data_IF_071241185520
#
_entry.id   IF_071241185520
#
_cell.length_a   1.000
_cell.length_b   1.000
_cell.length_c   1.000
_cell.angle_alpha   90.00
_cell.angle_beta   90.00
_cell.angle_gamma   90.00
#
_symmetry.space_group_name_H-M   'P 1'
#
loop_
_entity.id
_entity.type
_entity.pdbx_description
1 polymer ?
#
# COMPACT_ATOMS: atom_id res chain seq x y z
N UNK A 1 -23.40 -94.35 12.36
CA UNK A 1 -24.03 -93.01 12.98
C UNK A 1 -23.67 -92.41 13.99
N UNK A 2 -23.42 -91.05 14.02
CA UNK A 2 -22.86 -90.40 14.77
C UNK A 2 -21.46 -89.12 14.51
N UNK A 3 -20.76 -89.13 12.94
CA UNK A 3 -20.61 -88.49 11.88
C UNK A 3 -22.05 -87.62 12.42
N UNK A 4 -22.12 -86.14 12.09
CA UNK A 4 -22.26 -85.01 11.95
C UNK A 4 -22.82 -83.55 12.85
N UNK A 5 -21.51 -83.54 14.33
CA UNK A 5 -21.79 -82.84 15.04
C UNK A 5 -20.44 -81.84 15.03
N UNK A 6 -19.54 -82.28 14.21
CA UNK A 6 -18.40 -81.26 14.22
C UNK A 6 -18.71 -79.92 13.31
N UNK A 7 -19.69 -80.15 12.92
CA UNK A 7 -20.33 -78.80 11.80
C UNK A 7 -21.18 -77.57 12.08
N UNK A 8 -20.36 -77.58 13.29
CA UNK A 8 -21.43 -75.95 13.79
C UNK A 8 -20.76 -75.24 14.98
N UNK A 9 -19.49 -75.24 14.97
CA UNK A 9 -18.79 -73.80 15.56
C UNK A 9 -17.76 -73.30 14.64
N UNK A 10 -18.56 -72.21 13.72
CA UNK A 10 -18.11 -71.27 13.03
C UNK A 10 -18.65 -70.37 14.43
N UNK A 11 -17.22 -69.78 14.93
CA UNK A 11 -17.33 -68.67 15.49
C UNK A 11 -15.84 -67.65 14.94
N UNK A 12 -15.75 -67.75 14.00
CA UNK A 12 -15.15 -66.65 13.17
C UNK A 12 -15.89 -65.33 13.13
N UNK A 13 -16.16 -64.83 14.53
CA UNK A 13 -16.48 -63.04 14.70
C UNK A 13 -15.75 -62.41 13.90
N UNK A 14 -16.67 -61.47 12.62
CA UNK A 14 -16.71 -60.07 12.64
C UNK A 14 -15.66 -60.14 11.52
N UNK A 15 -16.33 -59.85 10.24
CA UNK A 15 -16.48 -58.70 9.29
C UNK A 15 -15.67 -57.28 10.18
N UNK A 16 -14.75 -57.65 10.32
CA UNK A 16 -14.05 -56.43 11.07
C UNK A 16 -13.84 -55.12 10.43
N UNK A 17 -14.94 -53.88 10.21
CA UNK A 17 -14.37 -53.10 9.48
C UNK A 17 -13.37 -52.64 9.90
N UNK A 18 -12.34 -51.96 9.07
CA UNK A 18 -10.97 -51.65 9.60
C UNK A 18 -10.75 -50.78 10.54
N UNK A 19 -10.30 -51.51 11.93
CA UNK A 19 -10.62 -50.97 13.18
C UNK A 19 -9.08 -49.68 13.19
N UNK A 20 -10.17 -48.89 13.80
CA UNK A 20 -9.66 -47.13 14.12
C UNK A 20 -8.45 -47.51 14.61
N UNK A 21 -7.81 -48.75 15.45
CA UNK A 21 -6.69 -48.67 15.49
C UNK A 21 -5.85 -49.02 14.78
N UNK A 22 -5.99 -49.84 14.03
CA UNK A 22 -5.10 -50.06 12.62
C UNK A 22 -4.76 -49.10 11.92
N UNK A 23 -6.08 -48.24 11.77
CA UNK A 23 -5.61 -46.89 10.84
C UNK A 23 -4.45 -46.28 11.48
N UNK A 24 -4.47 -45.58 12.61
CA UNK A 24 -3.61 -45.17 13.34
C UNK A 24 -2.34 -45.97 13.67
N UNK A 25 -1.88 -46.90 13.66
CA UNK A 25 -0.78 -47.51 13.69
C UNK A 25 -0.06 -47.17 12.41
N UNK A 26 -0.73 -47.14 11.28
CA UNK A 26 -0.51 -47.19 9.89
C UNK A 26 0.42 -45.60 9.72
N UNK A 27 -0.75 -44.90 10.35
CA UNK A 27 -0.29 -43.04 10.15
C UNK A 27 0.75 -42.89 11.21
N UNK A 28 0.87 -43.16 11.94
CA UNK A 28 2.14 -43.47 13.35
C UNK A 28 3.47 -43.68 12.60
N UNK A 29 3.70 -45.00 11.38
CA UNK A 29 4.46 -45.79 10.76
C UNK A 29 4.84 -44.29 9.79
N UNK A 30 4.05 -43.51 8.82
CA UNK A 30 4.56 -42.21 8.23
C UNK A 30 4.90 -40.49 8.67
N UNK A 31 4.72 -41.13 10.20
CA UNK A 31 5.44 -39.77 10.91
C UNK A 31 6.34 -38.82 10.11
N UNK A 32 7.52 -39.47 9.78
CA UNK A 32 8.84 -38.72 8.88
C UNK A 32 8.13 -38.06 7.78
N UNK A 33 7.64 -38.12 7.24
CA UNK A 33 6.52 -37.73 5.77
C UNK A 33 5.74 -36.82 6.39
N UNK A 34 5.03 -36.79 7.71
CA UNK A 34 4.57 -35.67 8.12
C UNK A 34 5.41 -34.36 8.49
N UNK A 35 7.03 -35.19 9.36
CA UNK A 35 7.75 -33.48 9.63
C UNK A 35 8.33 -32.85 8.33
N UNK A 36 8.40 -33.89 6.97
CA UNK A 36 9.11 -33.60 5.73
C UNK A 36 8.20 -32.65 5.35
N UNK A 37 7.04 -32.69 5.26
CA UNK A 37 5.95 -31.93 4.76
C UNK A 37 5.83 -30.80 5.39
N UNK A 38 5.66 -31.02 7.01
CA UNK A 38 5.43 -29.61 7.96
C UNK A 38 6.76 -28.62 7.43
N UNK A 39 7.91 -29.12 7.40
CA UNK A 39 9.24 -28.27 7.48
C UNK A 39 9.14 -27.88 5.45
N UNK A 40 8.83 -28.70 4.53
CA UNK A 40 8.28 -28.03 3.72
C UNK A 40 7.54 -26.88 3.65
N UNK A 41 6.10 -26.92 4.57
CA UNK A 41 4.96 -25.63 4.40
C UNK A 41 5.34 -24.94 5.15
N UNK A 42 6.30 -25.03 6.15
CA UNK A 42 6.65 -23.64 6.89
C UNK A 42 8.12 -23.28 6.18
N UNK A 43 8.92 -23.39 5.21
CA UNK A 43 9.78 -23.09 4.52
C UNK A 43 9.16 -22.00 3.33
N UNK A 44 8.08 -23.15 2.43
CA UNK A 44 7.16 -22.09 1.85
C UNK A 44 6.57 -20.70 2.25
N UNK A 45 5.79 -21.08 3.52
CA UNK A 45 5.61 -20.12 4.14
C UNK A 45 6.50 -18.78 4.48
N UNK A 46 7.70 -19.28 5.06
CA UNK A 46 8.81 -18.21 5.47
C UNK A 46 9.56 -17.62 3.72
N UNK A 47 9.62 -18.33 2.99
CA UNK A 47 9.86 -17.45 1.43
C UNK A 47 8.63 -16.83 1.08
N UNK A 48 7.28 -17.23 0.99
CA UNK A 48 6.19 -16.30 1.20
C UNK A 48 6.17 -15.17 1.85
N UNK A 49 6.83 -14.71 3.39
CA UNK A 49 6.53 -13.97 4.00
C UNK A 49 7.67 -12.78 3.73
N UNK A 50 8.84 -13.46 3.73
CA UNK A 50 10.00 -12.57 2.89
C UNK A 50 9.99 -11.87 1.68
N UNK A 51 9.49 -12.68 0.74
CA UNK A 51 9.71 -12.29 -0.65
C UNK A 51 7.96 -11.17 -0.94
N UNK A 52 6.79 -11.29 0.19
CA UNK A 52 5.72 -10.41 0.05
C UNK A 52 6.34 -9.19 0.34
N UNK A 53 5.96 -8.16 -0.68
CA UNK A 53 5.75 -6.31 -0.65
C UNK A 53 5.12 -5.83 0.57
N UNK A 54 5.32 -5.38 1.52
CA UNK A 54 4.47 -4.70 2.61
C UNK A 54 3.44 -3.83 2.33
N UNK A 55 2.12 -4.23 2.17
CA UNK A 55 1.01 -3.05 1.96
C UNK A 55 0.92 -2.27 3.23
N UNK A 56 1.14 -0.90 3.13
CA UNK A 56 0.83 -0.10 3.74
C UNK A 56 -0.44 0.08 4.13
N UNK A 57 -1.37 0.42 5.15
CA UNK A 57 -3.06 0.75 5.00
C UNK A 57 -2.72 2.29 6.20
N UNK A 58 -3.21 3.19 6.03
CA UNK A 58 -3.46 4.31 6.82
C UNK A 58 -4.81 4.93 7.60
N UNK A 59 -5.33 4.69 8.60
CA UNK A 59 -6.51 5.45 8.61
C UNK A 59 -6.53 6.41 9.78
N UNK A 60 -7.19 7.41 9.72
CA UNK A 60 -7.40 8.18 10.87
C UNK A 60 -8.71 8.27 10.84
N UNK A 61 -9.25 9.13 11.93
CA UNK A 61 -10.87 9.42 12.63
C UNK A 61 -10.85 10.79 13.05
N UNK A 62 -11.60 11.75 12.50
CA UNK A 62 -11.57 13.37 12.77
C UNK A 62 -13.17 13.45 12.89
N UNK A 63 -13.03 13.99 14.49
CA UNK A 63 -14.41 14.51 14.70
C UNK A 63 -14.72 16.00 14.47
N UNK A 64 -15.91 16.23 13.23
CA UNK A 64 -16.14 17.89 12.86
C UNK A 64 -16.85 17.84 13.71
N UNK A 65 -16.90 19.28 14.49
CA UNK A 65 -17.90 19.78 15.44
C UNK A 65 -18.04 20.77 15.03
N UNK A 66 -19.76 20.59 14.40
CA UNK A 66 -20.32 21.66 14.13
C UNK A 66 -20.77 23.07 14.30
N UNK A 67 -19.29 24.07 13.67
CA UNK A 67 -19.98 25.16 14.46
C UNK A 67 -20.83 25.96 14.18
N UNK A 68 -22.24 26.22 15.07
CA UNK A 68 -22.89 27.04 14.86
C UNK A 68 -22.62 28.63 15.03
N UNK A 69 -22.28 28.87 14.08
CA UNK A 69 -22.07 30.17 13.63
C UNK A 69 -23.15 30.86 14.24
N UNK A 70 -23.75 31.32 15.75
CA UNK A 70 -24.13 32.58 16.56
C UNK A 70 -22.63 32.86 16.85
N UNK A 71 -22.61 33.91 15.39
CA UNK A 71 -21.70 34.96 15.58
C UNK A 71 -22.52 36.25 16.34
N UNK A 72 -22.26 36.19 17.68
CA UNK A 72 -22.27 37.32 18.69
C UNK A 72 -21.68 38.44 18.17
N UNK A 73 -22.36 39.45 17.09
CA UNK A 73 -22.24 40.32 16.79
C UNK A 73 -23.01 41.21 15.68
N UNK A 74 -24.15 41.87 16.69
CA UNK A 74 -24.55 43.05 15.79
C UNK A 74 -25.87 42.77 14.89
N UNK A 75 -26.91 43.40 15.44
CA UNK A 75 -27.78 44.06 14.68
C UNK A 75 -29.49 43.39 13.72
N UNK A 76 -29.97 43.17 14.75
CA UNK A 76 -32.11 43.56 14.17
C UNK A 76 -32.52 42.41 13.50
N UNK A 77 -33.43 41.76 13.88
CA UNK A 77 -34.38 41.29 13.27
C UNK A 77 -34.81 39.38 12.53
N UNK A 78 -35.17 38.73 13.06
CA UNK A 78 -35.47 37.50 12.58
C UNK A 78 -35.86 36.25 13.72
N UNK A 79 -37.14 36.46 14.41
CA UNK A 79 -37.25 35.89 15.57
C UNK A 79 -37.85 34.38 14.75
N UNK A 80 -38.05 34.42 13.46
CA UNK A 80 -38.60 33.18 12.66
C UNK A 80 -37.06 32.04 12.49
N UNK A 81 -35.73 32.51 12.08
CA UNK A 81 -34.88 31.41 12.08
C UNK A 81 -34.15 30.60 12.98
N UNK A 82 -34.71 31.03 14.22
CA UNK A 82 -34.59 30.33 15.82
C UNK A 82 -35.49 29.21 15.61
N UNK A 83 -36.58 28.89 15.45
CA UNK A 83 -38.08 27.67 15.18
C UNK A 83 -37.76 27.08 14.23
N UNK A 84 -37.83 27.91 12.79
CA UNK A 84 -36.93 27.03 12.02
C UNK A 84 -36.10 26.07 11.68
N UNK A 85 -34.72 26.33 12.75
CA UNK A 85 -33.52 25.86 13.08
C UNK A 85 -33.71 24.50 13.92
N UNK A 86 -34.33 24.69 14.89
CA UNK A 86 -34.96 23.99 16.08
C UNK A 86 -36.01 22.56 15.30
N UNK A 87 -36.92 23.14 13.77
CA UNK A 87 -37.90 21.80 13.66
C UNK A 87 -36.91 21.17 12.66
N UNK A 88 -35.94 21.58 12.04
CA UNK A 88 -35.57 21.01 11.36
C UNK A 88 -34.05 20.57 11.53
N UNK A 89 -34.47 19.26 12.30
CA UNK A 89 -33.10 18.32 12.93
C UNK A 89 -31.87 17.79 11.35
N UNK A 90 -31.60 19.11 10.31
CA UNK A 90 -30.89 18.21 9.05
C UNK A 90 -29.85 19.58 8.66
N UNK A 91 -29.64 20.33 9.79
CA UNK A 91 -28.35 21.27 9.24
C UNK A 91 -26.94 20.54 9.63
N UNK A 92 -27.22 20.04 10.64
CA UNK A 92 -25.69 19.23 10.96
C UNK A 92 -25.71 17.90 9.82
N UNK A 93 -26.40 17.25 9.50
CA UNK A 93 -25.68 16.70 8.29
C UNK A 93 -25.10 17.03 6.91
N UNK A 94 -26.32 18.28 6.40
CA UNK A 94 -25.65 19.41 5.30
C UNK A 94 -24.34 20.11 5.36
N UNK A 95 -23.92 19.77 6.65
CA UNK A 95 -22.53 20.66 7.04
C UNK A 95 -21.51 19.71 7.04
N UNK A 96 -21.94 18.42 7.56
CA UNK A 96 -20.62 17.14 7.43
C UNK A 96 -20.53 16.74 6.26
N UNK A 97 -21.76 16.81 5.14
CA UNK A 97 -21.57 16.20 3.63
C UNK A 97 -20.62 16.98 2.88
N UNK A 98 -20.82 18.84 2.93
CA UNK A 98 -19.63 19.21 2.47
C UNK A 98 -18.55 19.40 2.86
N UNK A 99 -18.36 19.13 4.32
CA UNK A 99 -16.73 19.00 4.70
C UNK A 99 -16.47 17.89 4.37
N UNK A 100 -17.15 16.52 4.27
CA UNK A 100 -16.42 15.13 3.38
C UNK A 100 -16.52 15.64 2.00
N UNK A 101 -17.02 16.35 1.22
CA UNK A 101 -16.91 16.38 -0.35
C UNK A 101 -15.82 17.63 -0.11
N UNK A 102 -15.30 18.37 0.93
CA UNK A 102 -13.97 19.02 0.71
C UNK A 102 -12.69 17.83 0.66
N UNK A 103 -13.34 16.67 1.92
CA UNK A 103 -11.77 16.19 2.26
C UNK A 103 -12.07 15.33 0.78
N UNK A 104 -12.73 14.89 -0.05
CA UNK A 104 -12.73 14.36 -0.93
C UNK A 104 -12.41 14.77 -2.55
N UNK A 105 -11.92 16.13 -2.23
CA UNK A 105 -11.87 16.90 -3.80
C UNK A 105 -10.57 16.62 -4.11
N UNK A 106 -10.51 16.63 -5.39
CA UNK A 106 -9.39 16.50 -6.03
C UNK A 106 -8.21 17.61 -5.95
N UNK A 107 -8.64 18.29 -5.47
CA UNK A 107 -8.00 19.95 -5.41
C UNK A 107 -6.69 19.74 -3.82
N UNK A 108 -7.79 19.41 -2.79
CA UNK A 108 -6.96 19.44 -1.75
C UNK A 108 -6.09 18.17 -1.76
N UNK A 109 -6.28 16.84 -2.32
CA UNK A 109 -5.62 15.58 -3.22
C UNK A 109 -4.14 15.92 -4.15
N UNK A 110 -4.17 17.45 -4.76
CA UNK A 110 -3.14 17.81 -5.27
C UNK A 110 -2.09 18.76 -4.52
N UNK A 111 -2.90 19.30 -3.70
CA UNK A 111 -2.28 19.87 -2.43
C UNK A 111 -1.18 19.07 -1.33
N UNK A 112 -2.12 18.01 -1.29
CA UNK A 112 -1.23 16.69 -0.71
C UNK A 112 0.09 15.90 -1.17
N UNK A 113 -0.25 15.59 -2.79
CA UNK A 113 0.32 15.15 -3.51
C UNK A 113 1.89 15.86 -3.89
N UNK A 114 1.62 17.57 -4.06
CA UNK A 114 2.21 18.38 -4.31
C UNK A 114 3.40 18.54 -2.78
N UNK A 115 2.84 18.41 -1.41
CA UNK A 115 2.80 18.62 -0.04
C UNK A 115 4.32 17.77 0.26
N UNK A 116 3.48 16.60 -0.06
CA UNK A 116 4.26 15.12 0.36
C UNK A 116 5.13 14.72 -1.01
N UNK A 117 5.18 14.98 -1.85
CA UNK A 117 6.05 14.34 -3.23
C UNK A 117 5.83 13.02 -3.57
N UNK A 118 4.58 13.30 -2.98
CA UNK A 118 3.76 11.84 -3.42
C UNK A 118 3.73 11.09 -5.17
N UNK A 119 4.17 12.35 -6.10
CA UNK A 119 4.31 12.02 -7.46
C UNK A 119 6.23 11.45 -7.60
N UNK A 120 6.65 11.03 -6.90
CA UNK A 120 7.99 10.50 -6.82
C UNK A 120 8.17 9.06 -6.13
N UNK A 121 8.49 8.01 -6.84
CA UNK A 121 8.54 6.63 -6.05
C UNK A 121 9.87 6.34 -6.09
N UNK A 122 10.32 5.54 -5.13
CA UNK A 122 11.65 5.22 -5.13
C UNK A 122 11.83 3.59 -5.30
N UNK A 123 12.50 2.69 -6.05
CA UNK A 123 12.99 1.47 -5.79
C UNK A 123 14.19 1.05 -5.59
N UNK A 124 14.63 0.35 -4.89
CA UNK A 124 15.88 -0.28 -4.71
C UNK A 124 15.86 -1.63 -5.37
N UNK A 125 16.51 -1.65 -6.56
CA UNK A 125 16.41 -3.51 -7.51
C UNK A 125 17.45 -4.26 -6.79
N UNK A 126 16.03 -5.19 -6.40
CA UNK A 126 16.74 -6.12 -5.51
C UNK A 126 17.12 -7.49 -6.71
N UNK A 127 17.36 -8.43 -6.34
CA UNK A 127 18.27 -10.05 -7.31
C UNK A 127 16.80 -10.64 -7.77
N UNK A 128 15.24 -10.34 -7.14
CA UNK A 128 14.46 -11.20 -7.01
C UNK A 128 13.35 -10.41 -6.98
N UNK A 129 12.86 -8.99 -6.51
CA UNK A 129 11.79 -8.61 -6.33
C UNK A 129 12.98 -6.62 -6.04
N UNK A 130 11.60 -5.76 -6.57
CA UNK A 130 12.14 -4.39 -6.44
C UNK A 130 11.32 -3.81 -5.29
N UNK A 131 11.97 -3.41 -4.01
CA UNK A 131 11.85 -2.84 -3.00
C UNK A 131 10.89 -1.37 -2.97
N UNK A 132 10.28 -0.96 -2.68
CA UNK A 132 9.71 0.33 -2.55
C UNK A 132 10.05 0.96 -1.28
N UNK A 133 10.99 1.78 -1.73
CA UNK A 133 11.78 2.63 -0.47
C UNK A 133 11.72 4.30 0.09
N UNK A 134 10.40 4.53 -0.44
CA UNK A 134 10.06 5.92 -0.27
C UNK A 134 10.48 6.55 0.87
N UNK A 135 10.45 6.26 2.13
CA UNK A 135 10.96 6.65 3.22
C UNK A 135 12.48 6.27 3.39
N UNK A 136 13.07 5.56 3.27
CA UNK A 136 14.65 4.88 3.12
C UNK A 136 15.56 5.33 2.48
N UNK A 137 15.10 6.18 0.98
CA UNK A 137 15.57 6.86 0.16
C UNK A 137 17.14 7.08 0.55
N UNK A 138 18.20 6.83 -0.42
CA UNK A 138 19.55 7.66 -0.21
C UNK A 138 19.93 8.86 -0.70
N UNK A 139 18.50 8.44 -1.75
CA UNK A 139 18.77 10.01 -2.74
C UNK A 139 17.03 10.42 -3.16
N UNK A 140 17.53 12.09 -3.34
CA UNK A 140 16.13 12.68 -3.34
C UNK A 140 16.14 13.42 -5.06
N UNK A 141 15.50 13.04 -5.76
CA UNK A 141 14.82 14.02 -7.29
C UNK A 141 14.09 14.99 -6.77
N UNK A 142 14.84 15.62 -7.48
CA UNK A 142 14.22 17.57 -7.04
C UNK A 142 13.70 17.87 -8.92
N UNK A 143 12.26 17.89 -9.33
CA UNK A 143 11.82 18.05 -10.26
C UNK A 143 12.03 19.63 -10.55
N UNK A 144 13.01 20.77 -11.21
CA UNK A 144 13.08 22.03 -11.25
C UNK A 144 12.35 22.78 -11.87
N UNK A 145 12.19 22.85 -13.38
CA UNK A 145 11.69 22.86 -14.79
C UNK A 145 11.11 21.91 -15.47
N UNK A 146 9.64 21.77 -15.48
CA UNK A 146 9.10 20.66 -15.96
C UNK A 146 8.30 21.63 -16.98
N UNK A 147 8.29 21.22 -18.52
CA UNK A 147 7.59 21.78 -19.61
C UNK A 147 6.60 21.24 -19.93
N UNK A 148 6.95 19.68 -20.05
CA UNK A 148 5.88 18.44 -20.61
C UNK A 148 5.90 17.89 -19.17
N UNK A 149 4.93 18.13 -18.78
CA UNK A 149 4.35 17.20 -17.56
C UNK A 149 3.09 16.38 -18.05
N UNK A 150 3.20 15.93 -18.96
CA UNK A 150 1.78 14.68 -19.54
C UNK A 150 2.69 13.44 -19.50
N UNK A 151 3.69 12.98 -19.41
CA UNK A 151 4.40 11.67 -19.50
C UNK A 151 5.78 11.23 -18.19
N UNK A 152 5.01 10.05 -17.63
CA UNK A 152 6.26 9.42 -16.41
C UNK A 152 7.33 9.03 -17.47
N UNK A 153 8.26 9.27 -15.87
CA UNK A 153 10.06 9.22 -16.82
C UNK A 153 10.59 8.14 -15.57
N UNK A 154 11.06 7.31 -16.07
CA UNK A 154 12.01 6.46 -15.30
C UNK A 154 13.42 6.53 -15.27
N UNK A 155 14.15 6.55 -14.45
CA UNK A 155 15.85 6.86 -14.15
C UNK A 155 16.04 5.55 -13.54
N UNK A 156 17.33 4.91 -13.92
CA UNK A 156 17.98 3.85 -13.60
C UNK A 156 18.87 4.43 -12.91
N UNK A 157 19.17 4.26 -11.05
CA UNK A 157 20.87 5.53 -11.11
C UNK A 157 22.00 4.02 -10.47
N UNK A 158 22.74 4.13 -11.14
CA UNK A 158 23.92 3.29 -10.92
C UNK A 158 24.72 3.71 -10.91
N UNK A 159 26.13 2.69 -10.19
CA UNK A 159 27.56 3.10 -9.87
C UNK A 159 27.50 4.72 -9.33
N UNK A 160 27.13 4.54 -8.20
CA UNK A 160 26.73 5.79 -6.46
C UNK A 160 28.18 5.85 -6.61
N UNK A 161 28.48 7.17 -6.68
CA UNK A 161 30.00 7.42 -5.94
C UNK A 161 29.86 9.04 -5.12
N UNK A 162 30.72 9.51 -4.39
CA UNK A 162 29.94 10.28 -3.17
C UNK A 162 29.99 11.72 -4.24
N UNK A 163 30.39 11.82 -5.50
CA UNK A 163 30.48 12.94 -6.09
C UNK A 163 29.40 12.97 -7.18
N UNK A 164 29.62 11.82 -7.48
CA UNK A 164 28.44 11.61 -9.34
C UNK A 164 27.69 10.15 -9.22
N UNK A 165 26.35 10.11 -9.96
CA UNK A 165 25.91 8.89 -10.20
C UNK A 165 25.93 9.03 -11.23
N UNK A 166 25.41 7.74 -12.34
CA UNK A 166 25.18 7.12 -13.58
C UNK A 166 23.64 7.04 -13.27
N UNK A 167 23.31 7.81 -14.93
CA UNK A 167 21.92 7.84 -14.83
C UNK A 167 21.77 7.15 -15.95
N UNK A 168 20.63 6.31 -16.54
CA UNK A 168 20.14 5.18 -17.13
C UNK A 168 18.32 6.01 -17.18
N UNK A 169 17.80 6.33 -18.58
CA UNK A 169 16.85 7.00 -19.25
C UNK A 169 16.68 7.13 -20.69
N UNK A 170 15.92 6.53 -20.93
CA UNK A 170 14.87 6.20 -22.22
C UNK A 170 14.41 4.99 -22.23
N UNK A 171 14.40 4.80 -24.04
CA UNK A 171 13.31 3.67 -24.06
C UNK A 171 14.39 1.95 -23.41
N UNK A 172 13.62 0.88 -22.83
CA UNK A 172 13.69 -0.32 -22.86
C UNK A 172 15.15 -0.91 -23.40
N UNK A 173 14.89 -0.92 -25.02
CA UNK A 173 15.52 -0.92 -25.80
C UNK A 173 16.79 -0.46 -26.46
N UNK A 174 17.00 0.72 -26.04
CA UNK A 174 18.19 1.74 -26.12
C UNK A 174 18.10 2.74 -25.20
N UNK A 175 18.68 2.39 -24.26
CA UNK A 175 19.10 3.24 -22.77
C UNK A 175 19.96 4.29 -22.68
N UNK A 176 19.77 5.80 -22.97
CA UNK A 176 20.87 6.83 -22.93
C UNK A 176 21.34 6.49 -21.32
N UNK A 177 22.96 5.91 -21.30
CA UNK A 177 23.27 6.52 -19.47
C UNK A 177 24.18 7.58 -19.70
N UNK A 178 24.17 8.24 -18.98
CA UNK A 178 24.86 9.71 -18.57
C UNK A 178 25.16 9.60 -17.25
N UNK A 179 26.09 10.26 -17.21
CA UNK A 179 26.67 10.52 -15.80
C UNK A 179 26.39 11.49 -15.62
N UNK A 180 25.83 12.32 -14.20
CA UNK A 180 26.02 13.38 -13.51
C UNK A 180 26.09 13.21 -12.52
N UNK A 181 26.37 14.80 -12.06
CA UNK A 181 26.78 15.53 -10.58
C UNK A 181 25.73 15.84 -9.33
N UNK A 182 26.28 15.55 -8.22
CA UNK A 182 25.33 15.31 -7.26
C UNK A 182 24.95 17.63 -7.24
N UNK A 183 23.62 17.94 -6.93
CA UNK A 183 22.76 18.85 -6.92
C UNK A 183 23.15 19.79 -8.41
N UNK A 184 23.83 19.05 -9.51
CA UNK A 184 23.46 19.56 -10.65
C UNK A 184 22.58 19.57 -11.23
N UNK A 185 21.65 20.43 -12.09
CA UNK A 185 20.64 20.25 -13.00
C UNK A 185 20.87 19.57 -14.01
N UNK A 186 20.34 18.43 -14.31
CA UNK A 186 20.19 17.42 -15.77
C UNK A 186 18.99 17.65 -16.94
N UNK A 187 18.88 17.47 -17.86
CA UNK A 187 17.79 17.51 -18.57
C UNK A 187 17.56 16.61 -19.47
N UNK A 188 16.23 16.00 -19.18
CA UNK A 188 15.68 14.87 -19.89
C UNK A 188 14.39 14.71 -20.47
N UNK A 189 14.52 15.39 -21.93
CA UNK A 189 12.77 15.65 -22.67
C UNK A 189 12.74 17.04 -22.52
N UNK A 190 13.35 18.04 -22.14
CA UNK A 190 13.07 19.31 -22.14
C UNK A 190 13.11 19.73 -20.77
N UNK A 191 12.90 18.48 -19.93
CA UNK A 191 12.17 18.79 -18.07
C UNK A 191 13.69 19.25 -17.60
N UNK A 192 13.70 19.63 -17.20
CA UNK A 192 15.29 19.91 -15.35
C UNK A 192 15.06 19.25 -14.29
N UNK A 193 16.06 18.03 -13.91
CA UNK A 193 15.91 17.34 -12.66
C UNK A 193 16.78 17.97 -12.15
N UNK A 194 17.13 17.58 -10.56
CA UNK A 194 18.74 17.47 -9.62
C UNK A 194 18.26 16.69 -8.90
N UNK A 195 19.47 15.68 -8.51
CA UNK A 195 19.46 14.87 -7.97
C UNK A 195 20.55 15.06 -6.78
N UNK A 196 19.75 15.13 -5.40
CA UNK A 196 20.42 15.49 -4.29
C UNK A 196 20.64 14.47 -3.64
N UNK A 197 21.88 14.23 -2.85
CA UNK A 197 22.41 12.64 -1.60
C UNK A 197 21.89 12.85 -0.08
N UNK A 198 20.79 12.34 -0.26
CA UNK A 198 20.60 12.17 1.52
C UNK A 198 21.63 11.74 2.49
N UNK A 199 22.69 10.70 1.89
CA UNK A 199 23.57 9.88 2.46
C UNK A 199 24.67 9.98 1.65
N UNK A 200 26.03 10.32 2.51
CA UNK A 200 26.78 9.92 1.94
C UNK A 200 28.01 8.85 1.59
N UNK A 201 27.23 7.38 2.35
CA UNK A 201 27.64 6.30 1.92
C UNK A 201 27.05 5.73 1.06
N UNK A 202 27.43 5.32 -0.10
CA UNK A 202 26.96 4.40 -0.87
C UNK A 202 27.53 3.22 -1.29
N UNK A 203 26.69 2.31 -1.63
CA UNK A 203 27.33 0.78 -2.20
C UNK A 203 27.56 1.08 -3.31
N UNK A 204 28.76 0.36 -4.08
CA UNK A 204 29.19 0.35 -5.33
C UNK A 204 27.59 -0.18 -6.21
N UNK A 205 27.56 -1.44 -5.45
CA UNK A 205 26.55 -2.42 -6.31
C UNK A 205 24.95 -2.10 -6.08
N UNK A 206 24.84 -0.83 -5.33
CA UNK A 206 23.26 -0.54 -5.22
C UNK A 206 22.74 0.22 -6.20
N UNK A 207 21.68 -0.38 -6.78
CA UNK A 207 20.71 -0.17 -8.38
C UNK A 207 19.37 0.53 -7.37
N UNK A 208 19.31 1.67 -7.55
CA UNK A 208 17.86 2.53 -7.37
C UNK A 208 17.23 2.70 -8.64
N UNK A 209 15.58 2.69 -9.35
CA UNK A 209 15.01 3.31 -10.02
C UNK A 209 14.28 4.16 -9.27
N UNK A 210 14.30 5.50 -9.82
CA UNK A 210 13.54 6.44 -9.85
C UNK A 210 11.99 6.85 -10.56
N UNK A 211 11.03 6.56 -10.44
CA UNK A 211 9.88 7.43 -11.26
C UNK A 211 9.70 8.31 -10.97
N UNK A 212 9.11 9.74 -11.59
CA UNK A 212 8.73 10.65 -11.37
C UNK A 212 7.55 10.67 -12.32
N UNK A 213 6.11 10.56 -11.86
CA UNK A 213 4.85 10.82 -12.70
C UNK A 213 4.22 12.50 -12.09
N UNK A 214 3.91 12.39 -13.60
CA UNK A 214 3.02 13.82 -13.39
C UNK A 214 2.05 13.95 -11.95
N UNK A 215 2.15 14.73 -11.10
CA UNK A 215 1.35 15.69 -10.47
C UNK A 215 -0.38 15.07 -10.71
N UNK A 216 -1.31 15.60 -11.78
CA UNK A 216 -2.41 15.44 -11.91
C UNK A 216 -2.81 13.80 -12.33
N UNK A 217 -1.77 13.06 -12.90
CA UNK A 217 -1.92 11.65 -12.75
C UNK A 217 -1.72 10.90 -11.40
N UNK A 218 -0.91 10.97 -10.86
CA UNK A 218 -0.46 10.76 -9.33
C UNK A 218 -2.03 10.83 -8.43
N UNK A 219 -2.99 12.17 -8.89
CA UNK A 219 -4.17 12.38 -8.17
C UNK A 219 -4.97 11.67 -8.52
N UNK A 220 -5.40 11.26 -9.77
CA UNK A 220 -5.96 10.65 -10.82
C UNK A 220 -5.90 9.15 -10.02
N UNK A 221 -4.90 8.69 -9.73
CA UNK A 221 -4.30 7.08 -9.30
C UNK A 221 -4.93 7.11 -7.76
N UNK A 222 -4.54 8.01 -7.25
CA UNK A 222 -4.65 7.75 -5.24
C UNK A 222 -6.24 7.99 -5.00
N UNK A 223 -6.87 9.24 -5.77
CA UNK A 223 -8.50 9.63 -5.49
C UNK A 223 -9.39 8.65 -5.54
N UNK A 224 -9.06 7.03 -6.45
CA UNK A 224 -10.23 6.37 -6.00
C UNK A 224 -9.63 5.42 -4.37
N UNK A 225 -8.56 5.06 -4.65
CA UNK A 225 -8.14 4.30 -3.11
C UNK A 225 -8.51 4.90 -1.95
N UNK A 226 -8.48 6.58 -1.72
CA UNK A 226 -9.06 7.26 -0.41
C UNK A 226 -10.49 7.35 -0.09
N UNK A 227 -10.77 5.75 1.08
CA UNK A 227 -11.80 5.96 1.23
C UNK A 227 -12.39 6.67 2.23
N UNK A 228 -13.42 7.43 2.35
CA UNK A 228 -13.65 8.41 3.58
C UNK A 228 -15.43 7.97 3.62
N UNK A 229 -15.74 7.89 4.75
CA UNK A 229 -16.87 7.49 5.30
C UNK A 229 -16.93 8.23 6.37
N UNK A 230 -18.66 7.88 6.66
CA UNK A 230 -19.04 8.51 8.42
C UNK A 230 -19.22 7.38 8.93
N UNK A 231 -18.62 7.57 10.30
CA UNK A 231 -18.65 6.55 11.09
C UNK A 231 -19.98 6.34 11.82
N UNK A 232 -20.36 7.59 12.50
CA UNK A 232 -21.47 7.73 13.26
C UNK A 232 -22.50 9.07 12.64
N UNK A 233 -23.95 8.63 13.02
CA UNK A 233 -24.54 9.88 12.62
C UNK A 233 -24.62 10.91 13.95
N UNK A 234 -23.22 10.86 14.61
CA UNK A 234 -22.68 12.25 15.26
C UNK A 234 -21.33 12.49 15.07
N UNK A 235 -20.65 13.73 14.40
CA UNK A 235 -19.58 14.10 13.97
C UNK A 235 -18.12 13.60 14.02
N UNK A 236 -18.17 11.66 13.32
CA UNK A 236 -17.30 11.40 13.48
C UNK A 236 -16.59 10.52 11.40
N UNK A 237 -15.88 11.21 11.30
CA UNK A 237 -15.31 10.66 9.89
C UNK A 237 -14.26 9.88 9.94
N UNK A 238 -14.10 8.24 9.32
CA UNK A 238 -13.05 8.13 9.18
C UNK A 238 -12.60 8.39 8.06
N UNK A 239 -10.80 8.17 7.36
CA UNK A 239 -10.30 8.39 6.38
C UNK A 239 -9.46 7.16 6.52
N UNK A 240 -9.39 6.23 5.30
CA UNK A 240 -8.24 5.09 5.08
C UNK A 240 -8.25 5.13 3.41
N UNK A 241 -6.65 4.21 3.39
CA UNK A 241 -6.06 4.18 2.31
C UNK A 241 -6.40 2.73 2.24
N UNK A 242 -7.05 1.84 0.90
CA UNK A 242 -6.72 0.84 0.74
C UNK A 242 -5.62 0.19 -0.39
#
# INVERSE_FOLDING_TARGET
>A
MKNELQGLVQTNTSAGGKSIKDTVLTYVYYWPLFLISLLVGLGLGYIKLRYTAPLYAANTVINVKGETTTSRGGGGGGSNDLITSAMQGGRSVINLDNELGRLRSARLMTMVVRKSDLNISYYRVGRFIDMDIYHDAPLRLIPRDIQDSSNTISIGISGLTPTSATIRYGSEENPTEKVVQWNQGFVINNNTYQLTPLTSTFSAIDKFVVKWNPTLATVYELLPKVGVNVIARTSNIAIGIT
#
